data_IF_495903771503
#
_entry.id   IF_495903771503
#
_cell.length_a   1.000
_cell.length_b   1.000
_cell.length_c   1.000
_cell.angle_alpha   90.00
_cell.angle_beta   90.00
_cell.angle_gamma   90.00
#
_symmetry.space_group_name_H-M   'P 1'
#
loop_
_entity.id
_entity.type
_entity.pdbx_description
1 polymer ?
#
# COMPACT_ATOMS: atom_id res chain seq x y z
N UNK A 1 7.03 -0.10 19.02
CA UNK A 1 7.19 1.29 17.67
C UNK A 1 8.61 0.67 17.13
N UNK A 2 8.98 1.12 16.24
CA UNK A 2 10.12 0.98 15.59
C UNK A 2 10.33 2.87 15.31
N UNK A 3 11.89 3.20 15.74
CA UNK A 3 12.16 4.19 14.65
C UNK A 3 12.18 4.59 13.42
N UNK A 4 12.19 5.97 13.23
CA UNK A 4 12.62 6.34 11.61
C UNK A 4 13.90 6.25 11.46
N UNK A 5 14.20 6.09 10.34
CA UNK A 5 15.82 6.40 9.93
C UNK A 5 15.36 7.38 9.55
N UNK A 6 16.80 8.37 10.15
CA UNK A 6 17.38 9.62 9.84
C UNK A 6 16.43 10.67 10.07
N UNK A 7 15.51 10.51 11.40
CA UNK A 7 14.34 10.97 11.90
C UNK A 7 14.01 10.63 12.94
N UNK A 8 13.52 11.72 14.11
CA UNK A 8 13.09 12.35 15.27
C UNK A 8 11.68 11.02 16.03
N UNK A 9 11.14 10.27 14.50
CA UNK A 9 9.79 10.09 14.97
C UNK A 9 10.15 9.08 15.04
N UNK A 10 8.85 8.25 15.81
CA UNK A 10 8.66 6.72 16.19
C UNK A 10 7.38 6.30 14.80
N UNK A 11 7.49 5.18 14.85
CA UNK A 11 6.23 4.14 13.75
C UNK A 11 6.02 3.35 14.23
N UNK A 12 4.20 3.63 14.71
CA UNK A 12 3.93 2.54 15.41
C UNK A 12 3.49 1.25 14.43
N UNK A 13 4.46 0.10 14.62
CA UNK A 13 4.23 -1.06 13.78
C UNK A 13 3.16 -2.35 14.51
N UNK A 14 2.18 -2.86 14.09
CA UNK A 14 1.37 -3.72 14.96
C UNK A 14 1.99 -5.08 14.47
N UNK A 15 2.05 -6.08 14.81
CA UNK A 15 2.43 -7.60 15.12
C UNK A 15 1.20 -8.51 14.18
N UNK A 16 1.10 -8.18 12.91
CA UNK A 16 -0.45 -8.57 12.40
C UNK A 16 0.01 -9.90 11.69
N UNK A 17 1.07 -10.67 12.19
CA UNK A 17 1.35 -11.49 11.54
C UNK A 17 0.56 -12.97 11.97
N UNK A 18 -0.27 -13.21 13.35
CA UNK A 18 -1.06 -14.05 13.27
C UNK A 18 -2.69 -13.79 12.83
N UNK A 19 -2.58 -11.99 12.92
CA UNK A 19 -4.05 -12.07 12.09
C UNK A 19 -3.71 -12.10 10.48
N UNK A 20 -2.92 -12.14 10.04
CA UNK A 20 -2.51 -11.78 8.60
C UNK A 20 -2.67 -13.99 7.54
N UNK A 21 -2.49 -14.50 8.96
CA UNK A 21 -2.76 -16.22 8.88
C UNK A 21 -3.91 -16.80 8.66
N UNK A 22 -4.92 -15.86 9.02
CA UNK A 22 -6.25 -16.25 9.67
C UNK A 22 -6.87 -15.55 8.20
N UNK A 23 -6.54 -14.34 7.79
CA UNK A 23 -7.18 -13.70 6.71
C UNK A 23 -6.98 -13.99 5.65
N UNK A 24 -8.12 -14.21 4.88
CA UNK A 24 -8.35 -14.97 3.75
C UNK A 24 -7.49 -14.17 2.68
N UNK A 25 -6.87 -14.63 1.21
CA UNK A 25 -5.87 -13.20 0.64
C UNK A 25 -6.61 -12.74 -0.44
N UNK A 26 -6.79 -11.62 -0.22
CA UNK A 26 -7.66 -11.17 -1.54
C UNK A 26 -6.84 -10.68 -2.86
N UNK A 27 -6.08 -11.64 -3.49
CA UNK A 27 -5.15 -10.93 -4.27
C UNK A 27 -5.83 -10.28 -5.76
N UNK A 28 -5.73 -9.03 -5.70
CA UNK A 28 -5.89 -8.53 -6.81
C UNK A 28 -4.65 -8.14 -7.30
N UNK A 29 -5.08 -8.57 -8.95
CA UNK A 29 -3.51 -9.05 -10.12
C UNK A 29 -3.53 -7.77 -10.53
N UNK A 30 -2.04 -7.50 -9.89
CA UNK A 30 -1.45 -6.06 -9.98
C UNK A 30 -0.81 -6.02 -11.81
N UNK A 31 -1.10 -5.45 -12.11
CA UNK A 31 -0.45 -5.35 -13.55
C UNK A 31 0.95 -5.63 -14.20
N UNK A 32 0.69 -6.38 -15.03
CA UNK A 32 2.48 -6.66 -15.62
C UNK A 32 3.15 -5.18 -16.13
N UNK A 33 4.20 -5.28 -15.21
CA UNK A 33 5.15 -3.79 -15.76
C UNK A 33 5.33 -3.85 -16.64
N UNK A 34 5.69 -4.65 -17.98
CA UNK A 34 5.85 -4.67 -19.11
C UNK A 34 4.40 -4.07 -20.03
N UNK A 35 3.35 -4.23 -19.93
CA UNK A 35 2.36 -3.91 -20.13
C UNK A 35 2.09 -2.28 -19.77
N UNK A 36 2.37 -2.14 -18.76
CA UNK A 36 2.60 -0.63 -18.64
C UNK A 36 3.52 0.54 -19.14
N UNK A 37 4.91 -0.20 -19.01
CA UNK A 37 5.90 0.25 -20.32
C UNK A 37 5.10 0.06 -21.47
N UNK A 38 4.54 -0.48 -22.11
CA UNK A 38 4.42 -0.87 -23.44
C UNK A 38 3.17 0.56 -23.54
N UNK A 39 2.70 0.76 -22.49
CA UNK A 39 1.42 2.01 -22.96
C UNK A 39 2.50 3.60 -22.85
N UNK A 40 3.07 3.39 -21.87
CA UNK A 40 4.22 4.58 -21.78
C UNK A 40 4.69 4.93 -23.32
N UNK A 41 4.77 3.92 -23.92
CA UNK A 41 5.28 4.30 -25.45
C UNK A 41 5.22 5.33 -26.11
N UNK A 42 6.09 6.39 -26.24
CA UNK A 42 5.76 8.05 -27.32
C UNK A 42 5.45 8.64 -26.68
N UNK A 43 4.89 8.42 -25.11
CA UNK A 43 4.50 9.66 -24.73
C UNK A 43 5.27 10.81 -24.03
N UNK A 44 5.22 12.02 -24.24
CA UNK A 44 5.94 12.93 -23.90
C UNK A 44 5.61 14.00 -22.24
N UNK A 45 4.60 13.59 -21.71
CA UNK A 45 4.59 14.27 -20.67
C UNK A 45 4.30 13.12 -19.40
N UNK A 46 4.39 13.10 -18.46
CA UNK A 46 4.41 12.20 -17.44
C UNK A 46 3.94 12.92 -15.87
N UNK A 47 2.69 12.73 -15.63
CA UNK A 47 2.53 13.25 -14.08
C UNK A 47 2.26 12.01 -13.29
N UNK A 48 2.28 12.28 -11.90
CA UNK A 48 2.44 11.31 -11.00
C UNK A 48 1.58 11.84 -9.61
N UNK A 49 1.00 11.03 -8.85
CA UNK A 49 0.02 11.43 -7.49
C UNK A 49 0.73 10.37 -6.80
N UNK A 50 1.28 10.64 -5.70
CA UNK A 50 0.98 9.81 -4.41
C UNK A 50 -0.17 10.22 -3.64
N UNK A 51 -0.91 9.38 -2.97
CA UNK A 51 -1.60 9.53 -1.92
C UNK A 51 -0.67 8.76 -0.38
N UNK A 52 -0.87 10.16 0.25
CA UNK A 52 0.09 10.88 1.30
C UNK A 52 -0.92 9.44 2.44
N UNK A 53 -0.15 8.41 2.70
CA UNK A 53 -0.85 7.39 4.17
C UNK A 53 -2.29 7.20 3.42
N UNK A 54 -2.19 6.49 2.17
CA UNK A 54 -3.23 5.74 1.42
C UNK A 54 -4.03 4.65 2.12
N UNK A 55 -3.35 4.27 3.04
CA UNK A 55 -3.97 3.05 3.72
C UNK A 55 -5.26 3.40 4.63
N UNK A 56 -4.70 4.43 5.32
CA UNK A 56 -5.22 5.51 6.37
C UNK A 56 -6.76 5.99 5.84
N UNK A 57 -6.19 6.13 4.79
CA UNK A 57 -8.11 6.75 4.21
C UNK A 57 -9.26 5.80 3.52
N UNK A 58 -8.36 4.73 3.47
CA UNK A 58 -9.56 3.46 2.96
C UNK A 58 -10.54 2.86 4.34
N UNK A 59 -11.68 3.08 4.39
CA UNK A 59 -11.94 2.18 5.85
C UNK A 59 -11.95 1.07 6.08
N UNK A 60 -12.10 0.55 6.79
CA UNK A 60 -12.22 -1.11 7.25
C UNK A 60 -13.60 -1.29 6.94
N UNK A 61 -13.75 -2.56 6.60
CA UNK A 61 -15.11 -3.11 6.75
C UNK A 61 -15.82 -2.95 8.29
N UNK A 62 -17.25 -2.55 8.66
CA UNK A 62 -17.06 -2.14 9.52
C UNK A 62 -17.64 -3.91 10.85
N UNK A 63 -17.81 -4.62 10.32
CA UNK A 63 -17.83 -6.37 10.52
C UNK A 63 -16.33 -6.62 11.27
N UNK A 64 -14.78 -5.62 10.50
CA UNK A 64 -13.69 -6.05 11.31
C UNK A 64 -12.57 -5.59 12.10
N UNK A 65 -13.69 -4.51 12.39
CA UNK A 65 -13.06 -3.35 13.16
C UNK A 65 -12.83 -3.63 14.74
N UNK A 66 -13.14 -4.97 15.51
CA UNK A 66 -13.39 -5.65 16.49
C UNK A 66 -12.29 -6.08 17.02
#
# INVERSE_FOLDING_TARGET
MVPKKDSTDWRPVGGYRALNNQTVKDKYGVPNILDFIAELHGKTVFSHIDLVKAYHQIPINPSDVH
#
